data_IF_322726279012
#
_entry.id   IF_322726279012
#
_cell.length_a   1.000
_cell.length_b   1.000
_cell.length_c   1.000
_cell.angle_alpha   90.00
_cell.angle_beta   90.00
_cell.angle_gamma   90.00
#
_symmetry.space_group_name_H-M   'P 1'
#
loop_
_entity.id
_entity.type
_entity.pdbx_description
1 polymer ?
#
# COMPACT_ATOMS: atom_id res chain seq x y z
N UNK A 1 -2.55 -18.64 11.43
CA UNK A 1 -3.83 -18.03 10.96
C UNK A 1 -3.77 -18.48 9.25
N UNK A 2 -5.67 -18.85 9.27
CA UNK A 2 -6.17 -19.33 8.43
C UNK A 2 -6.48 -17.97 7.31
N UNK A 3 -6.44 -18.35 5.64
CA UNK A 3 -6.72 -17.33 5.06
C UNK A 3 -7.96 -16.85 5.43
N UNK A 4 -9.06 -17.55 5.60
CA UNK A 4 -10.51 -17.11 6.29
C UNK A 4 -10.29 -16.08 7.46
N UNK A 5 -9.44 -16.52 8.61
CA UNK A 5 -9.42 -15.50 9.51
C UNK A 5 -9.05 -14.16 9.36
N UNK A 6 -8.05 -14.40 8.43
CA UNK A 6 -7.09 -13.02 7.98
C UNK A 6 -8.38 -12.18 7.44
N UNK A 7 -9.04 -13.23 5.96
CA UNK A 7 -10.33 -12.29 5.49
C UNK A 7 -11.23 -11.44 6.39
N UNK A 8 -11.95 -12.60 7.72
CA UNK A 8 -12.46 -12.03 8.42
C UNK A 8 -11.59 -10.49 9.18
N UNK A 9 -10.82 -10.93 10.10
CA UNK A 9 -10.47 -9.68 10.39
C UNK A 9 -10.03 -8.32 9.84
N UNK A 10 -10.06 -8.27 8.76
CA UNK A 10 -9.48 -6.94 7.85
C UNK A 10 -11.11 -7.16 6.79
N UNK A 11 -12.18 -7.23 7.10
CA UNK A 11 -13.63 -7.15 6.65
C UNK A 11 -13.73 -5.57 6.71
N UNK A 12 -13.76 -5.46 8.01
CA UNK A 12 -14.08 -3.98 8.54
C UNK A 12 -13.12 -2.65 7.98
N UNK A 13 -11.84 -3.12 7.22
CA UNK A 13 -10.79 -2.32 7.42
C UNK A 13 -10.87 -2.23 5.35
N UNK A 14 -11.17 -2.95 5.08
CA UNK A 14 -11.16 -2.72 3.04
C UNK A 14 -11.13 -1.33 2.69
N UNK A 15 -12.50 -0.96 3.35
CA UNK A 15 -12.96 0.53 2.86
C UNK A 15 -12.18 1.50 3.22
N UNK A 16 -11.13 1.49 4.26
CA UNK A 16 -10.28 2.60 4.72
C UNK A 16 -8.95 1.98 4.09
N UNK A 17 -8.57 1.06 3.93
CA UNK A 17 -7.51 0.53 3.00
C UNK A 17 -8.22 1.16 1.10
N UNK A 18 -9.05 1.21 1.16
CA UNK A 18 -9.24 1.87 -0.40
C UNK A 18 -8.82 2.97 -0.54
N UNK A 19 -9.72 3.97 0.40
CA UNK A 19 -9.59 5.43 0.70
C UNK A 19 -8.53 5.97 0.77
N UNK A 20 -7.44 5.13 1.87
CA UNK A 20 -6.17 5.15 2.06
C UNK A 20 -5.09 5.33 0.80
N UNK A 21 -5.35 4.06 0.01
CA UNK A 21 -4.68 4.30 -1.39
C UNK A 21 -5.18 5.27 -2.21
N UNK A 22 -6.41 5.10 -2.59
CA UNK A 22 -6.78 6.83 -3.14
C UNK A 22 -5.85 7.92 -3.09
N UNK A 23 -6.13 8.67 -1.40
CA UNK A 23 -5.56 9.45 -1.46
C UNK A 23 -4.31 10.01 -1.50
N UNK A 24 -3.20 8.77 -1.23
CA UNK A 24 -2.07 8.54 -2.01
C UNK A 24 -1.69 8.55 -3.25
N UNK A 25 -2.53 7.66 -4.22
CA UNK A 25 -2.83 7.61 -5.25
C UNK A 25 -2.71 9.08 -6.03
N UNK A 26 -3.61 10.53 -4.87
CA UNK A 26 -3.86 11.94 -5.36
C UNK A 26 -3.14 12.50 -5.08
N UNK A 27 -1.38 12.07 -4.25
CA UNK A 27 -0.95 13.55 -3.56
C UNK A 27 0.28 13.60 -5.36
N UNK A 28 0.55 14.66 -5.14
CA UNK A 28 1.77 15.28 -6.40
C UNK A 28 2.87 14.64 -5.99
N UNK A 29 3.60 14.28 -6.67
CA UNK A 29 4.96 13.61 -7.05
C UNK A 29 5.05 12.40 -7.57
N UNK A 30 6.56 11.94 -7.88
CA UNK A 30 6.70 10.78 -8.73
C UNK A 30 6.17 9.84 -8.62
N UNK A 31 5.35 9.67 -9.56
CA UNK A 31 4.77 7.98 -9.21
C UNK A 31 5.25 6.90 -9.53
N UNK A 32 5.56 5.66 -8.81
CA UNK A 32 5.54 5.03 -8.76
C UNK A 32 6.03 3.95 -10.11
N UNK A 33 6.55 3.32 -10.73
CA UNK A 33 6.15 2.55 -12.03
C UNK A 33 5.98 1.52 -11.74
N UNK A 34 4.92 0.84 -12.74
CA UNK A 34 4.52 -0.18 -12.63
C UNK A 34 5.17 -1.74 -11.90
N UNK A 35 6.35 -2.02 -12.63
CA UNK A 35 7.32 -2.63 -11.48
C UNK A 35 7.60 -2.21 -10.68
N UNK A 36 7.66 -1.24 -10.54
CA UNK A 36 8.05 -1.22 -8.76
C UNK A 36 6.56 -1.14 -7.84
N UNK A 37 5.60 -1.00 -8.08
CA UNK A 37 4.13 -1.63 -7.69
C UNK A 37 4.21 -2.83 -7.81
N UNK A 38 4.02 -3.85 -8.56
CA UNK A 38 4.49 -5.00 -9.17
C UNK A 38 5.23 -6.10 -7.80
N UNK A 39 6.54 -5.27 -7.63
CA UNK A 39 7.61 -5.63 -7.02
C UNK A 39 6.67 -5.80 -5.35
N UNK A 40 6.43 -4.84 -5.09
CA UNK A 40 5.97 -4.25 -3.55
C UNK A 40 4.64 -5.03 -3.46
N UNK A 41 3.61 -5.45 -4.55
CA UNK A 41 2.47 -6.74 -3.86
C UNK A 41 3.18 -8.09 -4.05
N UNK A 42 4.09 -8.73 -4.50
CA UNK A 42 4.82 -9.59 -4.41
C UNK A 42 5.67 -9.43 -3.17
N UNK A 43 6.56 -8.53 -2.74
CA UNK A 43 6.57 -8.23 -1.38
C UNK A 43 6.07 -8.50 -0.22
N UNK A 44 4.75 -7.96 -0.20
CA UNK A 44 3.82 -7.81 0.39
C UNK A 44 3.59 -9.32 0.55
N UNK A 45 3.48 -10.57 -0.05
CA UNK A 45 2.93 -11.73 -0.28
C UNK A 45 3.86 -12.68 0.21
N UNK A 46 5.13 -12.15 0.89
CA UNK A 46 6.04 -12.75 1.73
C UNK A 46 6.62 -12.40 2.86
N UNK A 47 6.43 -10.86 3.26
CA UNK A 47 6.55 -10.45 4.29
C UNK A 47 5.72 -11.12 5.74
N UNK A 48 6.97 -11.05 6.48
CA UNK A 48 5.98 -11.41 7.66
C UNK A 48 5.50 -10.70 8.39
N UNK A 49 5.86 -9.90 8.32
CA UNK A 49 5.18 -8.27 9.16
C UNK A 49 5.01 -6.75 8.77
N UNK A 50 4.32 -6.18 8.99
CA UNK A 50 4.18 -4.79 8.26
C UNK A 50 5.59 -3.87 8.33
N UNK A 51 6.41 -4.08 9.29
CA UNK A 51 7.87 -3.79 9.55
C UNK A 51 8.73 -3.71 8.44
N UNK A 52 8.62 -4.54 8.19
CA UNK A 52 9.31 -5.19 7.08
C UNK A 52 9.18 -4.89 5.70
N UNK A 53 7.47 -4.05 5.65
CA UNK A 53 7.02 -3.86 4.35
C UNK A 53 7.46 -2.44 4.55
N UNK A 54 7.47 -1.63 5.61
CA UNK A 54 7.67 -0.66 5.46
C UNK A 54 9.36 0.02 5.83
N UNK A 55 9.84 -0.77 5.71
CA UNK A 55 11.87 -0.92 5.87
C UNK A 55 12.39 -1.01 4.21
N UNK A 56 11.61 -1.67 3.29
CA UNK A 56 12.09 -1.59 2.47
C UNK A 56 11.31 -0.98 1.92
N UNK A 57 10.27 0.07 1.93
CA UNK A 57 9.49 1.37 1.01
C UNK A 57 10.72 2.24 1.88
N UNK A 58 10.70 2.34 2.72
CA UNK A 58 11.85 3.51 3.33
C UNK A 58 13.18 3.29 2.47
N UNK A 59 13.79 1.90 2.64
CA UNK A 59 15.31 1.39 1.80
C UNK A 59 14.95 2.17 0.54
N UNK A 60 13.99 2.07 -0.30
CA UNK A 60 13.84 2.55 -2.05
C UNK A 60 13.84 4.10 -1.71
N UNK A 61 13.05 4.55 -0.99
CA UNK A 61 13.28 5.97 -0.95
C UNK A 61 14.44 6.15 -0.99
N UNK A 62 15.06 5.63 -0.22
CA UNK A 62 16.47 6.32 0.57
C UNK A 62 17.38 6.63 -0.58
N UNK A 63 17.18 5.04 -1.09
CA UNK A 63 17.94 4.69 -2.75
C UNK A 63 17.23 5.93 -3.97
N UNK A 64 16.57 7.07 -3.83
CA UNK A 64 16.03 7.39 -4.88
C UNK A 64 15.13 6.68 -5.98
N UNK A 65 14.39 5.59 -5.63
CA UNK A 65 13.81 4.99 -6.66
C UNK A 65 12.30 5.05 -6.23
N UNK A 66 11.70 5.48 -5.21
CA UNK A 66 10.78 5.68 -4.75
C UNK A 66 10.91 7.34 -4.35
N UNK A 67 9.54 7.83 -4.49
CA UNK A 67 8.99 9.28 -3.92
C UNK A 67 9.49 9.21 -2.16
N UNK A 68 9.95 10.12 -1.29
CA UNK A 68 10.09 10.18 0.00
C UNK A 68 8.55 10.44 0.74
N UNK A 69 8.10 11.47 -0.03
CA UNK A 69 6.41 12.07 0.44
C UNK A 69 5.60 11.25 0.11
N UNK A 70 5.82 10.39 -0.68
CA UNK A 70 4.89 9.27 -1.45
C UNK A 70 4.79 8.16 -0.37
N UNK A 71 6.36 7.91 -0.11
CA UNK A 71 6.19 6.98 1.08
C UNK A 71 5.59 6.89 2.34
N UNK A 72 6.55 8.28 2.77
CA UNK A 72 5.68 8.93 4.06
C UNK A 72 4.20 8.55 4.34
N UNK A 73 3.50 9.58 3.07
CA UNK A 73 2.03 9.27 2.92
C UNK A 73 1.28 7.89 2.93
N UNK A 74 2.08 7.04 2.27
CA UNK A 74 1.72 5.18 2.26
C UNK A 74 1.89 4.66 3.88
N UNK A 75 2.71 5.17 4.66
CA UNK A 75 3.13 4.50 5.89
C UNK A 75 2.42 4.60 6.91
N UNK A 76 1.97 6.40 6.81
CA UNK A 76 0.60 7.15 7.94
C UNK A 76 -0.69 6.86 7.15
N UNK A 77 -0.71 6.63 6.05
CA UNK A 77 -2.29 5.85 5.76
C UNK A 77 -2.22 4.87 5.94
N UNK A 78 -1.71 3.97 5.54
CA UNK A 78 -2.11 2.79 6.48
C UNK A 78 -2.60 2.50 7.92
N UNK A 79 -1.23 3.00 8.75
CA UNK A 79 -1.15 3.20 10.19
C UNK A 79 -2.24 3.54 10.72
N UNK A 80 -3.12 4.80 9.92
CA UNK A 80 -4.16 5.40 10.39
C UNK A 80 -5.79 4.42 9.89
N UNK A 81 -5.47 3.69 8.73
CA UNK A 81 -6.18 2.84 7.95
C UNK A 81 -6.73 1.53 9.37
N UNK A 82 -5.73 1.37 9.76
CA UNK A 82 -5.61 -0.09 10.44
C UNK A 82 -5.29 0.10 12.34
N UNK A 83 -5.44 1.30 12.74
CA UNK A 83 -5.10 2.09 14.11
C UNK A 83 -5.77 0.72 15.11
N UNK A 84 -7.25 0.53 14.93
CA UNK A 84 -8.05 -0.75 15.65
C UNK A 84 -7.90 -2.13 15.50
N UNK A 85 -7.12 -2.15 14.33
CA UNK A 85 -6.77 -3.33 14.09
C UNK A 85 -6.14 -3.86 15.22
N UNK A 86 -6.02 -5.59 15.37
CA UNK A 86 -5.68 -6.25 16.54
C UNK A 86 -3.87 -5.91 16.02
N UNK A 87 -2.53 -6.05 17.02
CA UNK A 87 -1.51 -5.61 17.04
C UNK A 87 -0.84 -7.63 16.31
N UNK A 88 -1.36 -7.93 15.51
CA UNK A 88 -0.87 -9.13 14.95
C UNK A 88 -0.52 -9.05 13.67
N UNK A 89 1.31 -9.37 13.53
CA UNK A 89 2.21 -8.73 12.04
C UNK A 89 1.47 -9.56 10.87
N UNK A 90 0.42 -10.53 10.86
CA UNK A 90 0.20 -11.17 10.09
C UNK A 90 -1.29 -10.76 9.16
N UNK A 91 -1.78 -9.79 10.21
CA UNK A 91 -3.10 -9.55 9.78
C UNK A 91 -2.54 -8.10 8.93
N UNK A 92 -1.92 -7.45 9.98
CA UNK A 92 -0.66 -6.39 9.32
C UNK A 92 -0.62 -5.72 7.90
N UNK A 93 0.21 -7.19 7.94
CA UNK A 93 0.91 -7.37 6.86
C UNK A 93 0.15 -7.94 5.58
N UNK A 94 -1.14 -8.37 5.88
CA UNK A 94 -2.12 -8.61 4.55
C UNK A 94 -2.49 -7.41 4.43
N UNK A 95 -2.96 -6.50 5.85
CA UNK A 95 -3.51 -5.01 5.43
C UNK A 95 -2.42 -4.34 4.23
N UNK A 96 -1.50 -4.34 4.62
CA UNK A 96 -0.53 -3.84 3.43
C UNK A 96 -0.67 -4.43 2.04
N UNK A 97 -0.39 -5.64 2.09
CA UNK A 97 -1.17 -6.22 1.05
C UNK A 97 -2.16 -5.81 -0.24
N UNK A 98 -3.20 -5.29 0.73
CA UNK A 98 -4.53 -4.86 0.48
C UNK A 98 -4.39 -3.48 -0.53
N UNK A 99 -3.75 -2.83 0.82
CA UNK A 99 -3.33 -1.47 0.41
C UNK A 99 -2.47 -1.22 -0.90
N UNK A 100 -1.50 -1.94 -0.93
CA UNK A 100 -0.46 -2.18 -2.51
C UNK A 100 -1.51 -2.36 -3.85
N UNK A 101 -2.54 -3.45 -3.85
CA UNK A 101 -2.93 -3.51 -4.40
C UNK A 101 -3.64 -2.67 -4.85
N UNK A 102 -4.72 -1.90 -4.11
CA UNK A 102 -5.29 -0.87 -4.08
C UNK A 102 -4.41 0.63 -4.49
N UNK A 103 -3.33 0.49 -3.89
CA UNK A 103 -2.64 2.25 -4.70
C UNK A 103 -2.25 1.37 -5.94
N UNK A 104 -1.42 0.28 -6.43
CA UNK A 104 -1.58 -0.29 -7.80
C UNK A 104 -2.59 -0.08 -9.24
N UNK A 105 -3.88 -0.12 -8.80
CA UNK A 105 -5.19 0.06 -9.22
C UNK A 105 -5.26 1.72 -9.53
N UNK A 106 -6.07 2.31 -8.09
CA UNK A 106 -5.68 3.65 -8.29
C UNK A 106 -4.63 4.83 -9.25
N UNK A 107 -3.27 4.15 -9.06
CA UNK A 107 -2.54 4.80 -10.05
C UNK A 107 -2.95 4.53 -11.57
N UNK A 108 -3.06 3.01 -11.55
CA UNK A 108 -3.13 2.48 -12.84
C UNK A 108 -4.90 4.16 -13.69
N UNK A 109 -5.60 3.85 -12.69
CA UNK A 109 -6.29 4.63 -13.08
C UNK A 109 -6.56 5.96 -13.41
N UNK A 110 -6.11 6.66 -12.32
CA UNK A 110 -5.24 8.25 -12.45
C UNK A 110 -4.82 8.10 -14.48
N UNK A 111 -3.59 7.03 -13.92
CA UNK A 111 -2.93 7.38 -15.31
C UNK A 111 -3.63 7.27 -17.05
N UNK A 112 -4.29 6.10 -16.60
CA UNK A 112 -5.68 6.56 -17.82
C UNK A 112 -6.63 7.52 -18.22
N UNK A 113 -6.99 7.89 -17.13
CA UNK A 113 -7.43 9.59 -16.77
C UNK A 113 -7.15 10.10 -17.28
N UNK A 114 -6.16 10.70 -17.19
CA UNK A 114 -5.04 11.28 -17.48
C UNK A 114 -4.73 11.91 -19.05
N UNK A 115 -4.82 10.58 -19.67
CA UNK A 115 -4.08 9.89 -20.96
C UNK A 115 -5.32 10.42 -21.82
N UNK A 116 -6.02 11.33 -22.02
CA UNK A 116 -7.47 11.66 -22.44
C UNK A 116 -7.53 13.20 -22.70
N UNK A 117 -6.20 13.92 -23.09
CA UNK A 117 -6.23 14.90 -23.12
C UNK A 117 -4.81 15.44 -23.56
N UNK A 118 -3.96 14.80 -24.48
CA UNK A 118 -2.92 15.00 -25.48
C UNK A 118 -3.47 14.64 -27.05
#
# INVERSE_FOLDING_TARGET
MTPREIHEGLLSYRRLLVVAAEDVARRDGRKPERAQLAHLVALCAQATCAEEVTNFLRYQAARGKWDRGLVDAAVQAVGRAIDGLRPDDHLRAEAWRLFALYLARAIRFRQAAGGQGG
#
